data_IF_108159113090
#
_entry.id   IF_108159113090
#
_cell.length_a   1.000
_cell.length_b   1.000
_cell.length_c   1.000
_cell.angle_alpha   90.00
_cell.angle_beta   90.00
_cell.angle_gamma   90.00
#
_symmetry.space_group_name_H-M   'P 1'
#
loop_
_entity.id
_entity.type
_entity.pdbx_description
1 polymer ?
#
# COMPACT_ATOMS: atom_id res chain seq x y z
N UNK A 1 -48.73 9.19 -1.49
CA UNK A 1 -47.51 9.51 -3.42
C UNK A 1 -46.39 9.66 -2.44
N UNK A 2 -45.62 8.83 -2.97
CA UNK A 2 -44.08 8.94 -3.17
C UNK A 2 -43.67 9.40 -4.19
N UNK A 3 -43.03 10.31 -3.90
CA UNK A 3 -42.36 10.91 -4.76
C UNK A 3 -41.30 10.21 -6.04
N UNK A 4 -41.32 10.30 -6.66
CA UNK A 4 -40.80 9.29 -8.09
C UNK A 4 -39.51 9.94 -8.09
N UNK A 5 -38.22 8.73 -7.48
CA UNK A 5 -36.92 9.39 -7.57
C UNK A 5 -36.55 9.91 -5.87
N UNK A 6 -37.06 9.92 -4.77
CA UNK A 6 -37.09 10.40 -3.98
C UNK A 6 -36.01 9.47 -3.14
N UNK A 7 -34.96 9.31 -2.17
CA UNK A 7 -34.65 8.64 -1.43
C UNK A 7 -35.60 7.75 -0.55
N UNK A 8 -35.76 6.84 -0.01
CA UNK A 8 -36.88 5.97 1.21
C UNK A 8 -36.14 6.07 2.58
N UNK A 9 -36.95 6.58 3.55
CA UNK A 9 -35.99 6.99 4.55
C UNK A 9 -35.78 5.67 5.37
N UNK A 10 -36.45 4.37 5.16
CA UNK A 10 -36.19 3.06 5.51
C UNK A 10 -35.45 2.30 4.83
N UNK A 11 -35.13 2.62 3.66
CA UNK A 11 -33.67 1.98 3.11
C UNK A 11 -32.36 2.51 3.39
N UNK A 12 -32.14 3.49 4.30
CA UNK A 12 -31.00 4.06 4.37
C UNK A 12 -29.93 4.34 4.08
N UNK A 13 -30.30 4.81 2.38
CA UNK A 13 -29.52 4.88 1.36
C UNK A 13 -29.41 3.50 0.60
N UNK A 14 -30.08 2.36 0.75
CA UNK A 14 -29.90 1.03 0.25
C UNK A 14 -30.43 1.37 -1.34
N UNK A 15 -31.61 2.44 -1.44
CA UNK A 15 -32.04 2.57 -2.65
C UNK A 15 -31.41 3.59 -3.69
N UNK A 16 -30.23 4.22 -3.43
CA UNK A 16 -29.08 5.05 -4.19
C UNK A 16 -28.99 3.68 -5.20
N UNK A 17 -28.28 4.12 -6.04
CA UNK A 17 -28.22 3.32 -7.41
C UNK A 17 -26.67 3.54 -7.92
N UNK A 18 -25.90 4.30 -7.59
CA UNK A 18 -24.82 4.39 -7.68
C UNK A 18 -24.23 4.93 -6.32
N UNK A 19 -24.09 4.08 -5.02
CA UNK A 19 -24.01 4.77 -3.91
C UNK A 19 -22.25 5.20 -4.05
N UNK A 20 -21.45 4.44 -5.07
CA UNK A 20 -19.79 5.32 -5.19
C UNK A 20 -19.66 6.65 -5.43
N UNK A 21 -20.64 6.93 -6.32
CA UNK A 21 -20.85 8.26 -6.79
C UNK A 21 -21.25 8.91 -5.69
N UNK A 22 -22.51 8.90 -5.11
CA UNK A 22 -22.95 9.33 -4.18
C UNK A 22 -22.13 9.76 -2.66
N UNK A 23 -21.59 8.88 -2.49
CA UNK A 23 -20.63 9.11 -1.57
C UNK A 23 -19.72 10.16 -1.79
N UNK A 24 -19.16 10.27 -2.98
CA UNK A 24 -18.47 10.90 -3.46
C UNK A 24 -18.80 12.69 -3.39
N UNK A 25 -20.14 12.78 -3.81
CA UNK A 25 -21.03 13.78 -4.11
C UNK A 25 -21.06 14.26 -2.83
N UNK A 26 -20.87 13.68 -1.70
CA UNK A 26 -21.22 13.92 -0.21
C UNK A 26 -19.55 14.11 0.84
N UNK A 27 -18.88 13.82 -0.40
CA UNK A 27 -17.69 13.62 0.83
C UNK A 27 -17.50 12.58 1.55
N UNK A 28 -17.95 11.47 1.62
CA UNK A 28 -17.85 10.43 2.63
C UNK A 28 -16.68 9.52 2.21
N UNK A 29 -15.99 9.25 3.32
CA UNK A 29 -15.11 8.15 2.81
C UNK A 29 -15.64 7.00 2.17
N UNK A 30 -15.28 6.45 0.80
CA UNK A 30 -15.72 4.83 0.19
C UNK A 30 -14.60 4.17 0.67
N UNK A 31 -15.13 2.76 1.29
CA UNK A 31 -14.44 1.54 1.63
C UNK A 31 -14.47 0.27 1.09
N UNK A 32 -14.23 -1.05 1.26
CA UNK A 32 -14.35 -2.23 0.96
C UNK A 32 -13.56 -3.19 1.98
N UNK A 33 -14.16 -3.84 2.39
CA UNK A 33 -13.48 -5.04 3.12
C UNK A 33 -13.19 -6.18 1.64
N UNK A 34 -11.75 -6.09 1.89
CA UNK A 34 -11.47 -7.83 1.14
C UNK A 34 -11.30 -8.51 1.78
N UNK A 35 -11.29 -9.87 1.34
CA UNK A 35 -11.42 -10.87 1.74
C UNK A 35 -10.16 -11.91 1.22
N UNK A 36 -9.44 -12.60 1.87
CA UNK A 36 -8.24 -13.07 1.83
C UNK A 36 -8.37 -14.56 2.14
N UNK A 37 -7.22 -15.31 2.05
CA UNK A 37 -7.62 -16.62 2.21
C UNK A 37 -6.05 -17.31 2.55
N UNK A 38 -5.33 -16.74 1.81
CA UNK A 38 -3.27 -17.29 1.89
C UNK A 38 -2.39 -16.09 1.94
N UNK A 39 -1.60 -16.61 1.88
CA UNK A 39 -0.37 -15.27 1.84
C UNK A 39 -0.14 -15.45 0.59
N UNK A 40 0.27 -14.93 -0.45
CA UNK A 40 0.54 -14.67 -1.54
C UNK A 40 0.16 -12.91 -2.30
N UNK A 41 -0.06 -12.83 -3.65
CA UNK A 41 -0.65 -12.26 -4.74
C UNK A 41 -1.90 -12.04 -4.64
N UNK A 42 -2.29 -10.79 -4.75
CA UNK A 42 -3.96 -10.85 -4.92
C UNK A 42 -4.14 -9.60 -5.89
N UNK A 43 -5.12 -9.41 -7.11
CA UNK A 43 -5.74 -8.57 -7.32
C UNK A 43 -7.03 -7.72 -6.81
N UNK A 44 -6.44 -6.54 -5.98
CA UNK A 44 -7.42 -6.28 -5.12
C UNK A 44 -7.94 -4.88 -5.55
N UNK A 45 -7.19 -4.42 -7.45
CA UNK A 45 -8.17 -3.68 -7.59
C UNK A 45 -7.95 -3.66 -9.25
N UNK A 46 -9.14 -2.86 -9.80
CA UNK A 46 -8.69 -2.15 -11.34
C UNK A 46 -9.05 -0.89 -11.52
N UNK A 47 -7.91 -0.22 -11.96
CA UNK A 47 -7.71 0.96 -12.09
C UNK A 47 -8.35 1.71 -13.42
N UNK A 48 -8.74 2.41 -13.38
CA UNK A 48 -8.83 3.43 -14.69
C UNK A 48 -7.89 4.67 -14.58
N UNK A 49 -6.82 5.16 -15.67
CA UNK A 49 -5.95 5.92 -14.65
C UNK A 49 -5.26 6.44 -16.49
N UNK A 50 -6.22 7.73 -16.79
CA UNK A 50 -5.75 7.97 -18.02
C UNK A 50 -4.56 9.03 -17.86
N UNK A 51 -3.67 8.97 -19.05
CA UNK A 51 -2.35 9.65 -18.94
C UNK A 51 -2.28 10.74 -18.36
N UNK A 52 -3.06 11.39 -17.78
CA UNK A 52 -2.87 12.90 -17.89
C UNK A 52 -3.44 13.45 -16.52
N UNK A 53 -2.11 12.59 -15.60
CA UNK A 53 -1.77 12.99 -14.37
C UNK A 53 -2.69 12.44 -13.48
N UNK A 54 -3.84 11.33 -13.85
CA UNK A 54 -4.25 10.50 -13.00
C UNK A 54 -3.95 10.31 -11.68
N UNK A 55 -4.53 10.14 -10.43
CA UNK A 55 -4.20 9.85 -9.35
C UNK A 55 -4.45 8.81 -8.67
N UNK A 56 -4.79 7.98 -7.96
CA UNK A 56 -5.36 7.05 -7.14
C UNK A 56 -4.59 6.69 -6.16
N UNK A 57 -5.55 6.56 -4.90
CA UNK A 57 -4.80 6.50 -3.09
C UNK A 57 -5.49 5.11 -2.81
N UNK A 58 -5.17 4.18 -2.12
CA UNK A 58 -5.69 3.04 -1.22
C UNK A 58 -4.93 2.62 -0.23
N UNK A 59 -5.49 3.23 1.01
CA UNK A 59 -5.17 2.92 2.09
C UNK A 59 -5.91 1.58 2.53
N UNK A 60 -4.66 0.96 3.30
CA UNK A 60 -4.49 -0.63 3.83
C UNK A 60 -4.57 -1.09 5.29
N UNK A 61 -5.60 -1.62 5.34
CA UNK A 61 -5.87 -2.10 7.17
C UNK A 61 -5.72 -3.23 7.17
N UNK A 62 -4.84 -4.32 8.26
CA UNK A 62 -4.93 -5.37 8.41
C UNK A 62 -4.08 -6.48 7.29
N UNK A 63 -4.91 -7.74 6.77
CA UNK A 63 -3.83 -8.41 5.97
C UNK A 63 -3.31 -9.33 6.85
N UNK A 64 -3.20 -9.52 8.13
CA UNK A 64 -2.46 -10.38 8.95
C UNK A 64 -2.60 -11.17 10.00
N UNK A 65 -3.40 -12.22 10.17
CA UNK A 65 -3.72 -12.65 11.40
C UNK A 65 -4.47 -11.68 11.77
N UNK A 66 -4.91 -12.42 13.15
CA UNK A 66 -5.80 -11.80 14.24
C UNK A 66 -5.97 -12.30 15.34
N UNK A 67 -4.43 -12.28 15.95
CA UNK A 67 -4.25 -12.69 17.17
C UNK A 67 -3.97 -11.80 18.62
N UNK A 68 -5.21 -11.71 19.65
CA UNK A 68 -5.16 -10.74 20.82
C UNK A 68 -3.08 -10.71 20.64
N UNK A 69 -2.72 -9.55 21.00
CA UNK A 69 -1.66 -9.35 21.74
C UNK A 69 -0.71 -9.37 21.04
N UNK A 70 -1.05 -9.81 19.84
CA UNK A 70 0.00 -9.84 18.30
C UNK A 70 0.02 -8.39 17.64
N UNK A 71 0.41 -7.20 17.99
CA UNK A 71 0.35 -6.32 17.86
C UNK A 71 1.11 -5.69 16.60
N UNK A 72 1.94 -6.26 16.10
CA UNK A 72 2.80 -6.32 14.33
C UNK A 72 1.49 -6.91 13.40
N UNK A 73 0.01 -7.66 13.94
CA UNK A 73 -1.00 -7.87 12.70
C UNK A 73 -1.92 -6.85 12.81
N UNK A 74 -2.03 -5.37 13.56
CA UNK A 74 -2.81 -4.38 13.16
C UNK A 74 -2.08 -3.54 12.43
N UNK A 75 -1.71 -4.21 11.05
CA UNK A 75 -0.93 -3.52 10.09
C UNK A 75 -1.83 -2.50 9.14
N UNK A 76 -0.53 -1.28 9.04
CA UNK A 76 -1.20 -0.20 8.14
C UNK A 76 -0.33 0.30 6.92
N UNK A 77 -0.51 0.29 5.90
CA UNK A 77 -0.09 0.34 4.39
C UNK A 77 -1.11 1.59 3.70
N UNK A 78 0.03 2.47 2.47
CA UNK A 78 -0.90 2.98 1.82
C UNK A 78 -0.49 2.90 0.96
N UNK A 79 -1.09 2.54 -0.63
CA UNK A 79 -0.70 2.50 -2.08
C UNK A 79 -0.72 3.72 -2.66
N UNK A 80 -0.05 4.55 -3.20
CA UNK A 80 -0.74 5.86 -4.26
C UNK A 80 0.27 5.09 -5.88
N UNK A 81 -0.81 5.62 -6.28
CA UNK A 81 -0.76 4.97 -7.75
C UNK A 81 -0.61 6.42 -9.07
N UNK A 82 -0.36 6.40 -9.77
CA UNK A 82 0.21 7.81 -10.48
C UNK A 82 0.28 7.57 -11.92
N UNK A 83 -0.84 8.03 -12.89
CA UNK A 83 -0.36 8.19 -14.08
C UNK A 83 0.44 9.37 -14.37
N UNK A 84 1.23 9.10 -15.54
CA UNK A 84 2.30 10.15 -16.00
C UNK A 84 1.71 11.29 -17.42
N UNK A 85 2.39 11.43 -18.48
CA UNK A 85 1.96 12.00 -19.42
C UNK A 85 2.23 11.13 -20.77
N UNK A 86 2.30 10.00 -20.80
CA UNK A 86 2.14 8.88 -22.11
C UNK A 86 3.76 8.64 -22.36
N UNK A 87 4.55 9.31 -21.79
CA UNK A 87 5.52 9.12 -22.62
C UNK A 87 6.79 8.68 -21.14
N UNK A 88 7.13 7.21 -20.71
CA UNK A 88 6.67 5.83 -21.21
C UNK A 88 4.96 6.21 -20.95
N UNK A 89 4.11 5.23 -21.59
CA UNK A 89 2.76 4.51 -21.15
C UNK A 89 3.06 3.96 -19.59
N UNK A 90 2.09 4.13 -18.84
CA UNK A 90 2.04 3.46 -17.68
C UNK A 90 1.62 4.15 -16.44
N UNK A 91 2.19 3.58 -15.30
CA UNK A 91 1.40 4.23 -13.64
C UNK A 91 3.04 3.90 -13.13
N UNK A 92 3.10 4.97 -12.44
CA UNK A 92 4.09 4.63 -10.92
C UNK A 92 2.97 4.10 -9.91
N UNK A 93 3.51 3.15 -9.40
CA UNK A 93 2.81 2.36 -8.04
C UNK A 93 3.98 2.04 -7.15
N UNK A 94 3.24 3.07 -5.83
CA UNK A 94 4.28 3.23 -4.54
C UNK A 94 3.28 2.27 -3.18
N UNK A 95 4.17 1.28 -2.67
CA UNK A 95 3.68 1.68 -1.81
C UNK A 95 4.20 1.93 -0.34
N UNK A 96 3.44 2.61 0.67
CA UNK A 96 4.47 3.28 1.91
C UNK A 96 3.97 2.15 3.00
N UNK A 97 4.65 1.35 3.21
CA UNK A 97 4.67 0.72 4.91
C UNK A 97 4.71 1.31 5.94
N UNK A 98 3.60 1.21 6.91
CA UNK A 98 3.90 1.76 8.16
C UNK A 98 4.25 0.69 9.43
N UNK A 99 4.28 -0.65 8.86
CA UNK A 99 4.47 -1.98 10.00
C UNK A 99 4.62 -3.22 9.39
N UNK A 100 5.62 -3.49 9.97
CA UNK A 100 6.38 -4.67 9.15
C UNK A 100 5.13 -6.08 8.34
N UNK A 101 4.37 -6.29 9.05
CA UNK A 101 3.39 -6.83 8.49
C UNK A 101 2.27 -6.92 7.47
N UNK A 102 1.32 -7.21 7.01
CA UNK A 102 0.54 -7.15 6.19
C UNK A 102 0.43 -7.14 4.42
N UNK A 103 0.47 -5.84 3.96
CA UNK A 103 0.83 -5.88 2.42
C UNK A 103 2.45 -5.50 2.05
N UNK A 104 3.14 -6.19 1.55
CA UNK A 104 4.82 -6.01 1.37
C UNK A 104 4.97 -5.67 0.37
N UNK A 105 4.50 -6.02 -1.04
CA UNK A 105 4.77 -5.71 -2.11
C UNK A 105 3.62 -4.81 -3.14
N UNK A 106 3.92 -4.20 -3.79
CA UNK A 106 2.86 -4.12 -5.48
C UNK A 106 3.27 -4.52 -6.96
N UNK A 107 2.60 -4.63 -7.18
CA UNK A 107 2.53 -5.02 -8.95
C UNK A 107 1.52 -4.40 -9.63
N UNK A 108 1.71 -4.56 -10.84
CA UNK A 108 0.86 -3.89 -11.45
C UNK A 108 0.50 -4.62 -13.07
N UNK A 109 -0.30 -4.58 -14.14
CA UNK A 109 -0.51 -4.82 -15.26
C UNK A 109 -1.35 -4.34 -16.09
N UNK A 110 -1.03 -3.21 -16.98
CA UNK A 110 -1.60 -2.93 -17.88
C UNK A 110 -2.38 -3.78 -18.69
N UNK A 111 -3.91 -3.82 -19.15
CA UNK A 111 -4.80 -4.65 -19.00
C UNK A 111 -5.22 -4.35 -20.92
N UNK A 112 -5.44 -2.94 -20.89
CA UNK A 112 -6.04 -2.40 -22.20
C UNK A 112 -5.56 -1.00 -22.07
N UNK A 113 -5.71 -0.04 -22.75
CA UNK A 113 -5.66 1.35 -22.61
C UNK A 113 -5.22 1.85 -21.35
N UNK A 114 -5.94 2.73 -20.78
CA UNK A 114 -6.04 3.41 -19.78
C UNK A 114 -6.05 2.28 -18.53
N UNK A 115 -6.43 1.23 -18.54
CA UNK A 115 -7.00 0.08 -17.43
C UNK A 115 -5.55 -0.76 -16.85
N UNK A 116 -5.55 -0.60 -15.70
CA UNK A 116 -4.77 -1.47 -14.82
C UNK A 116 -4.95 -2.07 -14.29
N UNK A 117 -4.84 -3.66 -13.93
CA UNK A 117 -5.17 -4.28 -12.85
C UNK A 117 -3.67 -4.26 -11.34
N UNK A 118 -4.11 -4.15 -10.56
CA UNK A 118 -3.13 -4.02 -9.05
C UNK A 118 -3.19 -4.96 -8.04
N UNK A 119 -2.22 -5.58 -8.04
CA UNK A 119 -1.66 -6.88 -7.30
C UNK A 119 -1.02 -6.22 -5.93
N UNK A 120 -1.21 -7.14 -4.88
CA UNK A 120 -0.29 -6.82 -3.56
C UNK A 120 -0.26 -8.28 -3.20
N UNK A 121 1.25 -8.30 -2.15
CA UNK A 121 1.55 -9.53 -1.60
C UNK A 121 1.38 -9.49 -0.19
N UNK A 122 0.85 -10.25 0.13
CA UNK A 122 0.50 -10.08 1.65
C UNK A 122 0.90 -11.85 2.47
N UNK A 123 1.58 -11.14 3.42
CA UNK A 123 1.99 -12.37 4.14
C UNK A 123 1.16 -13.11 5.45
N UNK A 124 1.36 -14.20 5.48
CA UNK A 124 1.25 -15.35 6.15
C UNK A 124 0.01 -14.78 7.24
N UNK A 125 -0.83 -15.80 7.22
CA UNK A 125 -2.40 -15.36 7.63
C UNK A 125 -3.14 -13.82 7.36
N UNK A 126 -2.88 -14.50 6.11
CA UNK A 126 -4.17 -13.32 5.52
C UNK A 126 -5.54 -13.31 5.41
N UNK A 127 -6.12 -12.82 6.28
CA UNK A 127 -7.69 -12.84 6.41
C UNK A 127 -8.58 -12.20 5.75
N UNK A 128 -8.81 -11.05 6.36
CA UNK A 128 -9.89 -9.41 5.75
C UNK A 128 -8.52 -8.39 6.00
N UNK A 129 -9.13 -7.58 4.85
CA UNK A 129 -8.15 -6.45 4.62
C UNK A 129 -9.32 -5.03 4.23
N UNK A 130 -9.35 -4.00 4.76
CA UNK A 130 -10.10 -2.83 5.05
C UNK A 130 -9.04 -1.89 3.94
N UNK A 131 -9.87 -1.95 2.91
CA UNK A 131 -9.17 -0.79 2.06
C UNK A 131 -10.47 0.44 1.67
N UNK A 132 -9.88 1.48 1.97
CA UNK A 132 -10.37 3.03 2.05
C UNK A 132 -9.79 3.62 0.87
N UNK A 133 -9.95 4.19 -0.17
CA UNK A 133 -10.02 4.32 -1.39
C UNK A 133 -10.45 5.91 -1.83
N UNK A 134 -9.39 6.52 -2.93
CA UNK A 134 -10.21 7.50 -3.45
C UNK A 134 -9.29 7.94 -4.80
N UNK A 135 -9.21 9.00 -5.60
CA UNK A 135 -8.93 9.26 -6.73
C UNK A 135 -9.21 10.46 -7.83
N UNK A 136 -8.88 11.08 -8.69
CA UNK A 136 -9.33 12.37 -8.97
C UNK A 136 -10.00 12.00 -10.13
N UNK A 137 -10.33 13.17 -10.32
CA UNK A 137 -11.85 13.60 -11.05
C UNK A 137 -11.72 12.42 -12.60
N UNK A 138 -10.43 12.41 -12.86
CA UNK A 138 -10.29 11.73 -14.24
C UNK A 138 -10.07 10.24 -14.19
N UNK A 139 -10.08 9.81 -12.75
CA UNK A 139 -9.36 8.03 -12.92
C UNK A 139 -10.64 7.77 -12.34
N UNK A 140 -11.09 6.40 -11.76
CA UNK A 140 -11.57 5.32 -11.79
C UNK A 140 -11.06 4.60 -10.94
N UNK A 141 -11.87 3.78 -9.54
CA UNK A 141 -11.37 2.85 -8.83
C UNK A 141 -12.39 1.82 -8.36
N UNK A 142 -11.96 0.32 -8.77
CA UNK A 142 -12.69 -0.81 -8.85
C UNK A 142 -12.18 -1.92 -7.41
N UNK A 143 -12.36 -1.72 -6.09
CA UNK A 143 -11.72 -2.60 -5.32
C UNK A 143 -12.36 -4.02 -5.31
N UNK A 144 -12.11 -5.26 -5.02
CA UNK A 144 -12.52 -6.49 -5.50
C UNK A 144 -12.38 -7.17 -4.01
N UNK A 145 -13.68 -7.39 -3.92
CA UNK A 145 -14.00 -7.55 -2.15
C UNK A 145 -13.62 -9.06 -1.92
N UNK A 146 -13.63 -9.82 -3.34
CA UNK A 146 -13.24 -11.62 -3.55
C UNK A 146 -11.80 -11.71 -4.59
N UNK A 147 -10.65 -11.05 -4.14
CA UNK A 147 -9.77 -10.96 -5.13
C UNK A 147 -9.25 -12.26 -5.82
N UNK A 148 -8.82 -12.24 -6.92
CA UNK A 148 -8.12 -13.89 -7.64
C UNK A 148 -6.27 -13.34 -6.90
N UNK A 149 -6.38 -14.54 -6.20
CA UNK A 149 -4.91 -15.13 -5.70
C UNK A 149 -4.25 -16.03 -6.71
N UNK A 150 -2.47 -15.49 -6.39
CA UNK A 150 -1.53 -16.31 -7.04
C UNK A 150 -0.61 -16.31 -5.95
N UNK A 151 -0.27 -17.62 -5.82
CA UNK A 151 1.02 -17.76 -5.18
C UNK A 151 2.33 -16.91 -5.79
N UNK A 152 2.06 -16.70 -6.93
CA UNK A 152 3.75 -15.92 -7.16
C UNK A 152 3.11 -14.57 -7.64
N UNK A 153 4.47 -13.48 -8.26
CA UNK A 153 3.94 -12.30 -8.59
C UNK A 153 3.77 -13.10 -10.40
N UNK A 154 2.36 -11.76 -10.35
CA UNK A 154 1.68 -12.32 -11.84
C UNK A 154 3.49 -11.88 -13.19
N UNK A 155 3.75 -12.67 -13.82
CA UNK A 155 4.75 -13.11 -14.62
C UNK A 155 4.84 -11.93 -15.88
N UNK A 156 3.59 -11.51 -16.08
CA UNK A 156 3.94 -9.85 -16.93
C UNK A 156 3.51 -8.70 -16.20
N UNK A 157 3.22 -9.29 -15.08
CA UNK A 157 3.43 -7.41 -14.02
C UNK A 157 4.65 -6.68 -14.00
N UNK A 158 4.39 -5.12 -13.84
CA UNK A 158 5.54 -4.61 -13.43
C UNK A 158 5.71 -4.22 -11.70
N UNK A 159 6.32 -4.52 -11.43
CA UNK A 159 6.59 -4.07 -9.70
C UNK A 159 6.73 -2.90 -9.75
N UNK A 160 5.50 -2.27 -8.30
CA UNK A 160 6.02 -1.11 -7.87
C UNK A 160 7.03 -0.75 -6.92
N UNK A 161 7.55 0.56 -6.35
CA UNK A 161 8.01 0.28 -5.46
C UNK A 161 7.56 0.36 -4.01
N UNK A 162 8.53 -0.02 -3.38
CA UNK A 162 8.29 0.02 -1.69
C UNK A 162 8.82 0.94 -0.50
N UNK A 163 8.21 1.62 -0.22
CA UNK A 163 8.75 2.27 1.09
C UNK A 163 8.55 1.89 2.55
N UNK A 164 9.92 1.96 3.40
CA UNK A 164 9.37 1.52 4.60
C UNK A 164 9.14 2.70 5.63
N UNK A 165 8.13 3.59 6.23
CA UNK A 165 7.86 4.33 7.13
C UNK A 165 8.37 3.80 8.63
N UNK A 166 9.79 4.43 8.64
CA UNK A 166 10.27 3.62 10.53
C UNK A 166 9.48 4.02 11.54
N UNK A 167 9.72 3.34 12.42
CA UNK A 167 8.84 4.03 13.82
C UNK A 167 9.25 3.09 14.51
N UNK A 168 8.83 3.05 16.01
CA UNK A 168 9.00 2.31 17.43
C UNK A 168 8.86 0.88 17.14
N UNK A 169 7.88 0.10 16.32
CA UNK A 169 7.89 -1.09 16.04
C UNK A 169 8.71 -1.72 14.94
N UNK A 170 8.92 -0.66 13.73
CA UNK A 170 9.82 -0.91 12.38
C UNK A 170 10.66 0.11 12.25
N UNK A 171 11.70 -0.27 13.22
CA UNK A 171 12.86 0.68 13.50
C UNK A 171 14.11 0.83 12.17
N UNK A 172 14.64 1.36 11.82
CA UNK A 172 15.53 1.00 11.05
C UNK A 172 16.93 0.31 11.52
N UNK A 173 17.47 0.35 10.56
CA UNK A 173 18.94 -1.01 10.46
C UNK A 173 19.76 0.33 10.74
N UNK A 174 21.18 -0.13 11.03
CA UNK A 174 22.23 0.63 10.55
C UNK A 174 22.51 1.10 9.65
N UNK A 175 22.05 0.12 8.73
CA UNK A 175 22.36 0.50 7.31
C UNK A 175 21.49 1.51 6.76
N UNK A 176 20.35 1.23 7.26
CA UNK A 176 19.24 2.20 6.20
C UNK A 176 19.26 3.90 6.81
N UNK A 177 20.74 4.07 8.17
CA UNK A 177 20.78 5.70 8.68
C UNK A 177 22.27 5.91 8.32
N UNK A 178 23.13 5.10 7.65
CA UNK A 178 24.81 4.49 7.19
C UNK A 178 25.37 4.91 8.48
N UNK A 179 24.82 4.51 9.60
CA UNK A 179 25.54 4.15 10.86
C UNK A 179 26.44 2.89 11.24
N UNK A 180 27.72 2.81 12.31
CA UNK A 180 28.08 1.40 12.20
C UNK A 180 27.20 0.86 13.37
N UNK A 181 26.82 -0.45 13.01
CA UNK A 181 26.43 -1.38 13.96
C UNK A 181 27.38 -1.71 15.01
N UNK A 182 25.92 -2.02 16.24
CA UNK A 182 26.58 -2.11 17.66
C UNK A 182 27.05 -3.21 17.57
N UNK A 183 26.92 -4.51 16.79
CA UNK A 183 27.92 -5.46 16.25
C UNK A 183 29.55 -5.87 15.58
N UNK A 184 29.60 -4.08 15.35
CA UNK A 184 30.65 -3.62 14.92
C UNK A 184 30.67 -3.81 12.90
N UNK A 185 31.58 -3.33 12.72
CA UNK A 185 32.05 -3.04 10.98
C UNK A 185 33.11 -2.29 10.88
N UNK A 186 33.07 -2.45 9.49
CA UNK A 186 34.49 -1.07 8.73
C UNK A 186 34.25 -0.06 8.74
N UNK A 187 34.85 0.86 9.21
CA UNK A 187 34.35 2.23 8.27
C UNK A 187 35.23 2.00 7.50
N UNK A 188 34.92 3.26 5.97
CA UNK A 188 36.24 3.39 5.20
C UNK A 188 36.67 4.72 5.16
N UNK A 189 36.67 5.69 6.20
CA UNK A 189 37.23 6.19 6.50
C UNK A 189 38.08 7.10 7.94
N UNK A 190 38.60 8.21 8.29
CA UNK A 190 39.00 8.09 9.70
C UNK A 190 37.93 8.62 10.23
N UNK A 191 38.07 7.80 11.16
CA UNK A 191 37.18 7.63 12.80
C UNK A 191 37.94 8.93 13.78
N UNK A 192 37.56 10.14 13.95
CA UNK A 192 37.27 10.77 15.15
C UNK A 192 36.50 10.54 16.47
N UNK A 193 37.21 10.25 17.50
CA UNK A 193 36.96 10.13 18.97
C UNK A 193 37.53 10.80 19.88
N UNK A 194 36.55 11.86 20.26
CA UNK A 194 36.35 12.98 21.18
C UNK A 194 37.38 14.28 20.88
N UNK A 195 37.78 14.77 21.65
CA UNK A 195 38.28 15.63 21.45
C UNK A 195 40.03 15.72 21.04
N UNK A 196 40.62 14.53 21.58
CA UNK A 196 42.00 14.71 21.63
C UNK A 196 42.37 13.68 20.82
N UNK A 197 41.42 13.08 19.89
CA UNK A 197 41.34 11.51 19.42
C UNK A 197 42.89 11.06 19.54
N UNK A 198 43.22 10.48 20.76
CA UNK A 198 43.96 9.77 21.35
C UNK A 198 43.39 7.95 20.79
N UNK A 199 43.38 7.47 20.12
CA UNK A 199 43.70 6.33 19.65
C UNK A 199 44.58 5.94 20.35
N UNK A 200 44.54 5.00 21.29
CA UNK A 200 45.59 4.45 22.41
C UNK A 200 46.43 3.34 21.60
N UNK A 201 47.47 3.98 21.09
CA UNK A 201 48.45 2.84 20.32
C UNK A 201 48.06 1.20 20.26
N UNK A 202 48.43 0.28 18.85
CA UNK A 202 48.30 -0.93 18.57
C UNK A 202 46.61 -1.97 18.97
N UNK A 203 46.09 -1.29 19.81
CA UNK A 203 44.72 -1.43 20.42
C UNK A 203 43.85 -2.12 19.20
N UNK A 204 43.77 -1.00 18.07
CA UNK A 204 43.04 -1.50 17.17
C UNK A 204 43.70 -2.73 15.85
N UNK A 205 43.25 -3.58 16.15
CA UNK A 205 43.32 -4.52 14.99
C UNK A 205 42.35 -5.43 14.78
#
# INVERSE_FOLDING_TARGET
>A
NRATGAMQKDQNGGDIQDKKQFARTIGAVTSTTITLGESGWFKIATVFMPQATSTAVIKLYGGSGFNVGSFEQAAISELVLRAGNGSPVGITATLWKRSPNGVLECAWINTSGDNYDIYVRINQYAYWLIAQYDYSGNANVTLHSTPEYSSVQPGNSTSGQTYALFNSLMKPTAGDVEALSVNGGRLNGALGIGTDNVLGGSSIV
#
